data_IF_670127288579
#
_entry.id   IF_670127288579
#
_cell.length_a   1.000
_cell.length_b   1.000
_cell.length_c   1.000
_cell.angle_alpha   90.00
_cell.angle_beta   90.00
_cell.angle_gamma   90.00
#
_symmetry.space_group_name_H-M   'P 1'
#
loop_
_entity.id
_entity.type
_entity.pdbx_description
1 polymer ?
#
# COMPACT_ATOMS: atom_id res chain seq x y z
N UNK A 1 19.88 -36.88 2.76
CA UNK A 1 18.65 -36.32 2.65
C UNK A 1 18.45 -34.92 2.24
N UNK A 2 17.98 -34.46 1.05
CA UNK A 2 17.98 -32.88 0.71
C UNK A 2 16.44 -32.46 2.22
N UNK A 3 16.78 -31.46 2.74
CA UNK A 3 15.62 -30.82 3.39
C UNK A 3 14.26 -30.80 2.78
N UNK A 4 12.44 -31.01 3.31
CA UNK A 4 11.98 -30.77 2.62
C UNK A 4 11.46 -29.45 2.01
N UNK A 5 12.61 -28.36 3.13
CA UNK A 5 12.27 -26.70 2.54
C UNK A 5 13.18 -26.95 1.16
N UNK A 6 13.71 -27.51 0.84
CA UNK A 6 14.61 -27.46 -0.22
C UNK A 6 14.11 -28.20 -1.87
N UNK A 7 13.38 -29.13 -1.51
CA UNK A 7 13.13 -29.88 -2.53
C UNK A 7 11.24 -30.14 -2.47
N UNK A 8 10.56 -29.29 -1.72
CA UNK A 8 9.36 -29.36 -2.00
C UNK A 8 9.14 -28.10 -3.32
N UNK A 9 8.48 -28.50 -4.15
CA UNK A 9 8.02 -27.17 -5.00
C UNK A 9 7.75 -26.27 -4.74
N UNK A 10 6.77 -25.74 -3.76
CA UNK A 10 6.40 -24.65 -2.85
C UNK A 10 7.02 -24.00 -1.88
N UNK A 11 7.41 -24.94 -0.95
CA UNK A 11 8.14 -24.59 0.81
C UNK A 11 9.84 -24.15 -0.26
N UNK A 12 10.53 -24.84 -1.19
CA UNK A 12 11.69 -24.20 -2.20
C UNK A 12 11.57 -22.90 -2.67
N UNK A 13 10.08 -22.32 -2.87
CA UNK A 13 10.11 -20.91 -3.23
C UNK A 13 10.07 -19.84 -2.24
N UNK A 14 9.54 -19.85 -0.85
CA UNK A 14 9.61 -19.80 0.29
C UNK A 14 11.30 -19.45 0.97
N UNK A 15 11.66 -20.86 0.80
CA UNK A 15 13.20 -20.97 1.30
C UNK A 15 13.95 -20.27 0.35
N UNK A 16 13.59 -20.03 -0.71
CA UNK A 16 14.80 -19.03 -1.50
C UNK A 16 14.93 -17.62 -1.69
N UNK A 17 13.35 -17.00 -1.74
CA UNK A 17 13.13 -15.97 -0.93
C UNK A 17 12.95 -15.37 0.22
N UNK A 18 13.18 -16.12 1.29
CA UNK A 18 12.85 -15.58 2.84
C UNK A 18 13.49 -16.19 4.14
N UNK A 19 14.23 -17.83 3.55
CA UNK A 19 14.65 -18.25 4.30
C UNK A 19 16.75 -17.89 4.19
N UNK A 20 16.79 -18.89 3.00
CA UNK A 20 18.27 -18.91 2.99
C UNK A 20 18.68 -17.88 1.67
N UNK A 21 17.45 -17.03 1.49
CA UNK A 21 17.83 -15.76 1.05
C UNK A 21 18.95 -14.92 1.23
N UNK A 22 20.28 -14.90 0.18
CA UNK A 22 21.41 -14.36 0.49
C UNK A 22 21.31 -12.39 0.54
N UNK A 23 21.84 -12.07 1.80
CA UNK A 23 21.03 -10.72 1.76
C UNK A 23 22.93 -9.95 2.15
N UNK A 24 23.38 -8.68 1.73
CA UNK A 24 24.48 -7.88 1.97
C UNK A 24 24.12 -7.75 3.52
N UNK A 25 25.69 -8.41 4.15
CA UNK A 25 25.47 -8.17 5.68
C UNK A 25 25.14 -6.69 6.40
N UNK A 26 25.92 -5.68 5.61
CA UNK A 26 25.52 -4.46 6.05
C UNK A 26 23.93 -2.98 5.87
N UNK A 27 23.53 -4.02 4.99
CA UNK A 27 21.81 -3.32 5.10
C UNK A 27 21.59 -2.45 6.52
N UNK A 28 20.85 -1.04 6.17
CA UNK A 28 20.68 -0.44 7.62
C UNK A 28 19.25 -0.38 7.55
N UNK A 29 18.79 0.32 8.29
CA UNK A 29 17.28 0.09 8.91
C UNK A 29 16.47 1.02 7.52
N UNK A 30 16.81 1.52 6.63
CA UNK A 30 16.11 2.05 5.67
C UNK A 30 15.39 0.68 4.32
N UNK A 31 16.22 -0.59 4.96
CA UNK A 31 15.96 -1.25 4.04
C UNK A 31 14.85 -1.83 4.47
N UNK A 32 14.31 -2.34 5.83
CA UNK A 32 13.29 -2.28 6.54
C UNK A 32 11.61 -1.81 5.91
N UNK A 33 11.99 -0.80 4.96
CA UNK A 33 10.42 -0.30 4.60
C UNK A 33 10.25 -1.25 3.39
N UNK A 34 10.67 -2.24 3.28
CA UNK A 34 10.46 -3.40 1.78
C UNK A 34 9.43 -3.99 2.41
N UNK A 35 9.61 -4.88 3.79
CA UNK A 35 8.86 -5.79 4.40
C UNK A 35 7.58 -4.97 5.40
N UNK A 36 7.88 -3.77 5.67
CA UNK A 36 6.95 -2.72 5.96
C UNK A 36 5.89 -2.32 5.30
N UNK A 37 5.87 -1.94 3.92
CA UNK A 37 4.95 -1.79 2.71
C UNK A 37 4.15 -3.14 2.75
N UNK A 38 4.97 -4.66 2.83
CA UNK A 38 4.12 -5.31 2.77
C UNK A 38 3.10 -5.94 3.62
N UNK A 39 3.43 -5.05 5.36
CA UNK A 39 2.23 -5.31 6.61
C UNK A 39 1.13 -4.45 6.29
N UNK A 40 1.91 -3.11 5.33
CA UNK A 40 0.83 -2.37 5.50
C UNK A 40 0.24 -2.56 4.22
N UNK A 41 0.20 -3.32 3.11
CA UNK A 41 -0.66 -3.94 1.88
C UNK A 41 -1.58 -4.43 2.63
N UNK A 42 -1.14 -5.92 3.78
CA UNK A 42 -2.26 -6.78 4.55
C UNK A 42 -2.73 -5.93 5.44
N UNK A 43 -2.77 -4.93 6.19
CA UNK A 43 -3.62 -4.13 6.93
C UNK A 43 -4.33 -3.80 6.49
N UNK A 44 -3.89 -3.02 4.59
CA UNK A 44 -5.20 -2.62 4.11
C UNK A 44 -5.96 -3.32 3.58
N UNK A 45 -5.61 -4.12 3.11
CA UNK A 45 -6.72 -5.38 2.87
C UNK A 45 -7.36 -5.87 3.45
N UNK A 46 -6.74 -6.30 5.31
CA UNK A 46 -7.69 -6.90 5.89
C UNK A 46 -8.84 -6.30 6.49
N UNK A 47 -8.56 -4.68 6.79
CA UNK A 47 -8.97 -4.16 7.19
C UNK A 47 -10.23 -3.36 6.84
N UNK A 48 -10.09 -3.37 5.43
CA UNK A 48 -10.98 -3.05 4.12
C UNK A 48 -11.89 -4.03 3.82
N UNK A 49 -11.92 -5.05 3.85
CA UNK A 49 -12.59 -6.28 3.82
C UNK A 49 -13.94 -6.26 5.00
N UNK A 50 -13.52 -6.11 5.89
CA UNK A 50 -14.31 -6.15 6.92
C UNK A 50 -14.75 -4.94 7.16
N UNK A 51 -14.21 -3.88 6.49
CA UNK A 51 -15.39 -2.69 6.72
C UNK A 51 -16.11 -2.60 5.84
N UNK A 52 -15.72 -3.28 4.41
CA UNK A 52 -16.67 -3.63 3.43
C UNK A 52 -17.79 -4.24 3.17
N UNK A 53 -17.74 -5.03 4.20
CA UNK A 53 -18.86 -6.19 4.98
C UNK A 53 -20.11 -5.08 5.55
N UNK A 54 -20.06 -3.87 6.27
CA UNK A 54 -20.71 -3.17 6.60
C UNK A 54 -21.00 -2.08 6.00
N UNK A 55 -19.88 -1.75 4.51
CA UNK A 55 -20.50 -0.37 3.80
C UNK A 55 -21.84 -0.32 2.61
N UNK A 56 -22.16 0.75 2.27
CA UNK A 56 -22.61 0.54 0.93
C UNK A 56 -22.65 2.13 0.30
N UNK A 57 -22.37 1.80 -0.72
CA UNK A 57 -22.07 2.19 -2.36
C UNK A 57 -22.96 3.36 -2.88
N UNK A 58 -23.86 3.90 -1.99
CA UNK A 58 -25.00 4.61 -2.06
C UNK A 58 -24.69 5.65 -2.04
N UNK A 59 -24.82 6.93 -2.48
CA UNK A 59 -24.80 8.39 -2.39
C UNK A 59 -25.91 8.95 -1.28
N UNK A 60 -26.76 8.34 -1.08
CA UNK A 60 -27.71 8.77 0.16
C UNK A 60 -27.32 7.53 1.22
N UNK A 61 -26.52 6.78 1.45
CA UNK A 61 -26.58 6.38 2.61
C UNK A 61 -24.47 6.12 3.02
N UNK A 62 -23.73 6.22 1.74
CA UNK A 62 -22.49 5.78 2.24
C UNK A 62 -22.14 6.82 3.19
N UNK A 63 -22.13 8.43 3.83
CA UNK A 63 -21.58 8.53 5.06
C UNK A 63 -22.40 7.90 6.38
N UNK A 64 -23.69 7.78 6.09
CA UNK A 64 -24.35 6.88 7.15
C UNK A 64 -23.34 5.53 7.25
N UNK A 65 -23.48 4.80 6.64
CA UNK A 65 -22.81 3.75 6.70
C UNK A 65 -21.55 3.39 6.94
N UNK A 66 -20.89 4.86 7.02
CA UNK A 66 -19.72 4.48 7.82
C UNK A 66 -19.64 5.07 8.92
N UNK A 67 -20.49 6.31 9.53
CA UNK A 67 -20.87 6.35 11.10
C UNK A 67 -21.11 5.51 11.49
N UNK A 68 -21.93 4.58 11.12
CA UNK A 68 -22.81 3.06 11.54
C UNK A 68 -21.88 2.42 12.18
N UNK A 69 -20.70 2.32 10.83
CA UNK A 69 -19.43 1.52 11.58
C UNK A 69 -18.88 1.29 12.34
N UNK A 70 -18.80 3.10 12.75
CA UNK A 70 -17.77 3.92 14.12
C UNK A 70 -18.58 3.32 15.23
N UNK A 71 -20.40 3.36 14.94
CA UNK A 71 -20.96 3.79 16.45
C UNK A 71 -21.35 2.44 16.67
N UNK A 72 -21.83 1.34 15.82
CA UNK A 72 -22.60 0.72 15.70
C UNK A 72 -21.91 -0.76 15.92
N UNK A 73 -21.43 -0.70 15.24
CA UNK A 73 -20.64 -2.69 14.86
C UNK A 73 -19.47 -2.41 15.84
N UNK A 74 -19.28 -3.43 16.35
CA UNK A 74 -18.46 -3.98 17.68
C UNK A 74 -16.73 -4.02 16.71
N UNK A 75 -15.97 -3.11 17.81
CA UNK A 75 -14.84 -2.81 17.04
C UNK A 75 -14.64 -2.19 15.78
N UNK A 76 -15.62 -1.77 15.64
CA UNK A 76 -15.90 -0.94 13.93
C UNK A 76 -15.02 0.32 13.70
N UNK A 77 -14.66 0.96 14.75
CA UNK A 77 -13.93 2.33 14.83
C UNK A 77 -12.55 1.88 14.99
N UNK A 78 -12.15 0.78 15.43
CA UNK A 78 -10.59 0.53 15.80
C UNK A 78 -10.22 0.53 14.17
N UNK A 79 -11.14 -0.83 13.39
CA UNK A 79 -11.07 -1.19 11.89
C UNK A 79 -10.96 0.45 10.96
N UNK A 80 -12.38 0.89 10.70
CA UNK A 80 -11.98 2.28 10.51
C UNK A 80 -11.08 3.20 10.43
N UNK A 81 -10.44 3.10 12.17
CA UNK A 81 -9.69 4.29 12.12
C UNK A 81 -7.62 3.70 11.89
N UNK A 82 -8.00 2.46 12.01
CA UNK A 82 -6.45 1.36 11.42
C UNK A 82 -6.58 1.83 9.68
N UNK A 83 -7.75 1.25 9.18
CA UNK A 83 -7.59 1.53 7.71
C UNK A 83 -7.43 2.88 7.04
N UNK A 84 -7.82 4.03 7.64
CA UNK A 84 -7.73 5.33 7.81
C UNK A 84 -6.22 5.58 7.90
N UNK A 85 -5.88 5.98 9.19
CA UNK A 85 -4.31 5.96 9.68
C UNK A 85 -2.98 5.00 8.61
N UNK A 86 -3.39 3.60 8.99
CA UNK A 86 -2.58 2.41 7.88
C UNK A 86 -2.49 3.17 6.47
N UNK A 87 -3.51 4.15 6.00
CA UNK A 87 -3.33 4.60 4.81
C UNK A 87 -1.97 5.65 4.53
N UNK A 88 -1.88 6.26 5.38
CA UNK A 88 -1.33 7.40 5.83
C UNK A 88 0.03 6.91 6.17
N UNK A 89 0.40 5.42 7.11
CA UNK A 89 1.45 4.84 7.20
C UNK A 89 1.74 4.41 5.86
N UNK A 90 1.51 3.82 4.89
CA UNK A 90 1.52 3.23 3.73
C UNK A 90 2.50 4.28 3.23
N UNK A 91 2.00 5.72 2.96
CA UNK A 91 2.47 6.57 1.96
C UNK A 91 4.20 7.05 3.23
N UNK A 92 3.83 7.17 4.54
CA UNK A 92 5.27 7.60 4.92
C UNK A 92 5.97 6.15 4.83
N UNK A 93 5.87 5.14 4.25
CA UNK A 93 6.64 3.70 4.36
C UNK A 93 7.32 4.05 2.96
N UNK A 94 6.15 4.20 1.82
CA UNK A 94 6.56 4.30 0.34
C UNK A 94 7.37 5.29 0.46
N UNK A 95 7.29 7.18 0.57
CA UNK A 95 8.24 7.92 1.01
C UNK A 95 9.86 7.58 0.88
N UNK A 96 9.38 6.83 2.40
CA UNK A 96 11.34 6.35 2.78
C UNK A 96 11.57 5.70 1.88
N UNK A 97 10.41 4.52 1.43
CA UNK A 97 11.42 3.56 0.32
C UNK A 97 11.82 3.96 -0.46
N UNK A 98 11.24 5.30 -0.96
CA UNK A 98 11.53 5.58 -2.78
C UNK A 98 12.85 6.64 -2.27
N UNK A 99 12.90 7.04 -1.10
CA UNK A 99 13.65 7.90 -0.31
C UNK A 99 15.09 7.30 -0.65
N UNK A 100 14.99 6.19 0.34
CA UNK A 100 16.08 5.07 0.15
C UNK A 100 16.91 4.72 -1.52
N UNK A 101 16.13 4.45 -1.92
CA UNK A 101 16.00 3.91 -3.90
C UNK A 101 17.20 4.80 -4.08
N UNK A 102 16.41 6.02 -4.24
CA UNK A 102 17.60 7.49 -4.45
C UNK A 102 18.98 8.11 -3.84
N UNK A 103 18.22 7.89 -2.64
CA UNK A 103 20.03 8.17 -1.81
C UNK A 103 21.05 7.13 -2.06
N UNK A 104 20.38 5.78 -2.17
CA UNK A 104 21.76 4.76 -2.31
C UNK A 104 21.69 4.28 -3.74
N UNK A 105 21.47 4.67 -4.63
CA UNK A 105 21.39 4.06 -6.06
C UNK A 105 20.36 3.30 -6.65
N UNK A 106 19.40 2.56 -5.59
CA UNK A 106 19.03 1.37 -6.35
C UNK A 106 18.30 1.37 -7.39
N UNK A 107 17.91 2.90 -7.76
CA UNK A 107 17.15 2.74 -9.33
C UNK A 107 17.97 2.48 -10.54
N UNK A 108 18.79 1.91 -10.14
CA UNK A 108 20.31 1.86 -11.31
C UNK A 108 19.52 -0.27 -11.35
N UNK A 109 19.08 -0.81 -10.56
CA UNK A 109 17.90 -2.01 -10.54
C UNK A 109 16.52 -1.22 -11.59
N UNK A 110 16.59 -1.14 -12.91
CA UNK A 110 15.44 -0.46 -13.57
C UNK A 110 14.34 -1.51 -14.13
N UNK A 111 14.47 -2.88 -13.66
CA UNK A 111 13.24 -3.59 -13.64
C UNK A 111 12.53 -3.43 -12.11
N UNK A 112 12.91 -3.60 -11.27
CA UNK A 112 12.56 -3.51 -10.19
C UNK A 112 12.32 -2.09 -9.44
N UNK A 113 13.03 -0.91 -9.92
CA UNK A 113 12.80 0.03 -9.87
C UNK A 113 11.62 0.71 -10.58
N UNK A 114 11.05 -0.03 -12.07
CA UNK A 114 10.01 0.11 -12.55
C UNK A 114 8.66 0.09 -12.08
N UNK A 115 9.20 -0.85 -11.71
CA UNK A 115 7.94 -2.21 -11.13
C UNK A 115 7.55 -0.65 -9.61
N UNK A 116 8.37 -0.63 -9.29
CA UNK A 116 8.19 0.17 -8.37
C UNK A 116 7.77 1.97 -8.27
N UNK A 117 7.83 2.41 -9.31
CA UNK A 117 6.98 3.46 -9.81
C UNK A 117 5.11 2.99 -10.48
N UNK A 118 5.51 1.61 -11.03
CA UNK A 118 4.07 1.39 -11.37
C UNK A 118 3.24 1.11 -10.09
N UNK A 119 3.50 0.03 -9.11
CA UNK A 119 3.29 0.53 -7.50
C UNK A 119 2.91 1.38 -6.95
N UNK A 120 3.81 2.55 -6.76
CA UNK A 120 3.46 3.90 -6.40
C UNK A 120 2.02 4.71 -6.39
N UNK A 121 1.96 4.80 -7.94
CA UNK A 121 0.75 4.98 -9.24
C UNK A 121 -0.55 4.29 -8.99
N UNK A 122 -0.69 2.93 -8.49
CA UNK A 122 -1.48 2.26 -8.38
C UNK A 122 -2.09 2.33 -6.54
N UNK A 123 -0.72 2.63 -5.77
CA UNK A 123 -1.32 3.17 -4.36
C UNK A 123 -1.87 4.46 -4.37
N UNK A 124 -1.53 5.36 -5.38
CA UNK A 124 -1.87 6.85 -5.26
C UNK A 124 -3.55 6.47 -5.42
N UNK A 125 -3.74 5.39 -7.10
CA UNK A 125 -4.77 5.71 -7.62
C UNK A 125 -6.05 4.74 -6.43
N UNK A 126 -5.57 3.78 -6.10
CA UNK A 126 -6.29 3.04 -4.73
C UNK A 126 -6.47 3.99 -3.30
N UNK A 127 -5.67 4.95 -3.18
CA UNK A 127 -5.81 5.45 -1.82
C UNK A 127 -6.81 6.63 -2.10
N UNK A 128 -6.66 7.09 -3.52
CA UNK A 128 -7.43 8.03 -3.73
C UNK A 128 -8.56 8.07 -4.05
N UNK A 129 -9.23 6.72 -4.31
CA UNK A 129 -10.58 6.40 -4.82
C UNK A 129 -11.52 5.98 -3.18
N UNK A 130 -10.36 5.16 -2.35
CA UNK A 130 -10.79 5.05 -0.81
C UNK A 130 -10.82 6.57 -0.48
N UNK A 131 -10.54 7.14 -0.33
CA UNK A 131 -10.94 8.81 -0.01
C UNK A 131 -11.98 9.11 0.03
N UNK A 132 -12.88 8.70 -0.96
CA UNK A 132 -14.10 9.57 -1.72
C UNK A 132 -15.11 8.85 -1.20
N UNK A 133 -15.17 7.35 -0.93
CA UNK A 133 -15.74 6.47 -0.16
C UNK A 133 -16.57 7.00 0.76
N UNK A 134 -16.11 7.97 1.68
CA UNK A 134 -16.67 7.81 3.02
C UNK A 134 -18.07 9.26 2.80
N UNK A 135 -17.90 9.67 2.11
CA UNK A 135 -19.03 10.60 1.03
C UNK A 135 -19.07 11.89 1.82
N UNK A 136 -17.73 12.14 2.58
CA UNK A 136 -17.62 14.04 2.76
C UNK A 136 -17.60 14.84 1.99
N UNK A 137 -17.38 16.35 2.40
CA UNK A 137 -17.34 17.30 1.65
C UNK A 137 -15.95 17.02 0.57
N UNK A 138 -15.03 17.07 2.10
CA UNK A 138 -13.49 16.58 1.37
C UNK A 138 -13.56 15.68 0.61
N UNK A 139 -14.19 14.64 0.66
CA UNK A 139 -14.20 13.47 -0.49
C UNK A 139 -14.93 14.05 -1.86
N UNK A 140 -15.94 14.44 -1.46
CA UNK A 140 -16.46 14.93 -2.80
C UNK A 140 -15.86 15.87 -3.97
N UNK A 141 -15.47 17.07 -2.48
CA UNK A 141 -14.84 18.21 -3.67
C UNK A 141 -13.45 17.45 -4.25
N UNK A 142 -12.72 16.65 -3.43
CA UNK A 142 -11.49 16.32 -3.80
C UNK A 142 -11.21 15.63 -5.38
N UNK A 143 -12.64 14.83 -5.01
CA UNK A 143 -12.58 13.80 -6.51
C UNK A 143 -13.29 14.37 -7.34
N UNK A 144 -14.19 15.66 -7.20
CA UNK A 144 -14.40 16.94 -8.07
C UNK A 144 -13.51 17.49 -9.13
N UNK A 145 -12.27 18.23 -8.40
CA UNK A 145 -11.50 18.84 -8.49
C UNK A 145 -10.63 17.76 -9.44
N UNK A 146 -10.07 16.96 -8.72
CA UNK A 146 -8.98 15.66 -9.09
C UNK A 146 -9.29 15.39 -10.24
N UNK A 147 -10.21 14.90 -10.74
CA UNK A 147 -10.90 14.13 -11.88
C UNK A 147 -10.89 15.10 -13.20
N UNK A 148 -11.64 16.40 -12.96
CA UNK A 148 -11.86 17.38 -13.72
C UNK A 148 -10.53 18.05 -13.91
N UNK A 149 -9.27 17.69 -13.82
CA UNK A 149 -7.91 18.39 -14.59
C UNK A 149 -7.64 17.15 -15.69
N UNK A 150 -8.26 16.42 -16.18
CA UNK A 150 -8.61 15.42 -17.13
C UNK A 150 -9.17 16.56 -18.40
N UNK A 151 -9.78 17.03 -17.72
CA UNK A 151 -10.70 18.13 -19.12
C UNK A 151 -9.58 18.84 -19.98
N UNK A 152 -8.25 19.07 -19.40
CA UNK A 152 -7.39 19.79 -19.71
C UNK A 152 -6.58 19.38 -21.31
N UNK A 153 -7.28 17.76 -21.12
CA UNK A 153 -6.88 17.20 -22.28
C UNK A 153 -6.85 17.71 -23.53
N UNK A 154 -6.67 18.20 -24.88
CA UNK A 154 -6.92 18.29 -26.12
C UNK A 154 -7.64 17.48 -26.62
N UNK A 155 -8.85 17.73 -27.04
CA UNK A 155 -9.94 17.02 -27.85
C UNK A 155 -10.80 16.11 -27.04
N UNK A 156 -10.15 14.96 -26.11
CA UNK A 156 -10.92 13.97 -25.50
C UNK A 156 -10.80 14.68 -24.42
N UNK A 157 -10.49 15.10 -23.40
CA UNK A 157 -11.09 15.72 -22.09
C UNK A 157 -11.43 15.71 -21.12
N UNK A 158 -13.38 16.32 -22.03
CA UNK A 158 -14.45 16.85 -21.51
C UNK A 158 -14.74 15.24 -21.48
N UNK A 159 -14.68 14.32 -22.97
CA UNK A 159 -15.70 12.89 -22.97
C UNK A 159 -14.87 12.07 -21.80
N UNK A 160 -13.44 12.08 -21.52
CA UNK A 160 -12.81 11.64 -20.48
C UNK A 160 -13.39 11.51 -19.24
N UNK A 161 -13.74 13.02 -18.63
CA UNK A 161 -13.88 13.17 -17.70
C UNK A 161 -15.39 12.74 -17.60
N UNK A 162 -16.31 12.77 -18.22
CA UNK A 162 -17.74 12.19 -18.24
C UNK A 162 -17.93 10.96 -18.00
N UNK A 163 -16.80 10.21 -18.88
CA UNK A 163 -17.10 8.91 -19.04
C UNK A 163 -16.37 8.56 -17.55
N UNK A 164 -15.39 8.85 -16.86
CA UNK A 164 -14.45 8.46 -15.40
C UNK A 164 -16.54 8.92 -14.45
N UNK A 165 -16.63 10.03 -14.80
CA UNK A 165 -18.10 9.83 -13.70
C UNK A 165 -19.23 9.16 -14.12
N UNK A 166 -19.37 8.98 -15.18
CA UNK A 166 -20.57 8.30 -15.53
C UNK A 166 -21.62 9.09 -15.75
N UNK A 167 -21.40 10.15 -15.76
CA UNK A 167 -22.39 11.22 -15.84
C UNK A 167 -21.92 12.56 -16.14
N UNK A 168 -22.73 13.50 -15.67
CA UNK A 168 -22.35 14.82 -16.17
C UNK A 168 -21.34 15.87 -14.65
N UNK A 169 -21.64 15.05 -13.24
CA UNK A 169 -20.95 15.46 -12.58
C UNK A 169 -20.20 13.90 -11.68
N UNK A 170 -19.53 14.25 -10.29
CA UNK A 170 -19.62 13.09 -9.72
C UNK A 170 -20.71 12.65 -8.96
N UNK A 171 -21.12 11.33 -8.75
CA UNK A 171 -22.17 11.46 -8.39
C UNK A 171 -22.81 10.14 -8.27
N UNK A 172 -23.65 9.44 -8.08
CA UNK A 172 -23.73 7.89 -7.67
C UNK A 172 -23.28 6.62 -8.57
N UNK A 173 -23.42 7.05 -9.68
CA UNK A 173 -22.13 6.05 -10.83
C UNK A 173 -20.73 6.26 -10.43
N UNK A 174 -20.50 7.35 -10.05
CA UNK A 174 -18.83 7.88 -10.00
C UNK A 174 -18.53 7.00 -8.51
N UNK A 175 -19.50 7.18 -6.96
CA UNK A 175 -19.12 6.13 -6.53
C UNK A 175 -19.13 4.75 -6.05
N UNK A 176 -20.23 4.29 -6.78
CA UNK A 176 -20.43 2.99 -6.93
C UNK A 176 -19.65 2.24 -7.85
N UNK A 177 -18.64 2.60 -8.69
CA UNK A 177 -17.55 2.21 -9.40
C UNK A 177 -16.15 2.34 -8.48
N UNK A 178 -16.30 3.57 -8.03
CA UNK A 178 -15.10 4.00 -6.98
C UNK A 178 -14.80 3.12 -6.62
N UNK A 179 -15.96 2.42 -5.48
CA UNK A 179 -15.84 1.45 -4.49
C UNK A 179 -15.29 -0.21 -5.07
N UNK A 180 -15.97 -0.77 -6.70
CA UNK A 180 -15.20 -1.34 -7.13
C UNK A 180 -13.90 -1.34 -7.51
N UNK A 181 -13.28 -0.11 -7.94
CA UNK A 181 -12.22 -0.11 -8.09
C UNK A 181 -10.96 -0.48 -6.83
N UNK A 182 -11.57 0.50 -6.16
CA UNK A 182 -10.64 0.13 -4.70
C UNK A 182 -10.77 -1.00 -3.88
N UNK A 183 -11.88 -1.88 -4.00
CA UNK A 183 -11.61 -3.16 -3.77
C UNK A 183 -10.68 -3.55 -4.33
N UNK A 184 -11.03 -3.72 -6.24
CA UNK A 184 -10.24 -4.63 -6.81
C UNK A 184 -8.50 -4.39 -6.75
N UNK A 185 -7.96 -2.80 -7.02
CA UNK A 185 -6.80 -2.72 -6.62
C UNK A 185 -5.81 -3.12 -5.98
N UNK A 186 -6.40 -3.05 -4.21
CA UNK A 186 -4.97 -3.61 -3.77
C UNK A 186 -4.48 -5.59 -4.11
N UNK A 187 -5.50 -5.67 -4.52
CA UNK A 187 -5.32 -7.48 -5.14
C UNK A 187 -4.54 -7.52 -6.44
N UNK A 188 -4.55 -6.34 -7.26
CA UNK A 188 -3.89 -6.02 -8.11
C UNK A 188 -2.10 -5.92 -7.99
N UNK A 189 -1.89 -4.67 -6.74
CA UNK A 189 -1.25 -4.27 -6.58
C UNK A 189 -0.29 -5.52 -5.75
N UNK A 190 -1.43 -6.52 -5.11
CA UNK A 190 -0.45 -7.86 -4.74
C UNK A 190 0.25 -8.43 -5.51
N UNK A 191 -0.38 -8.20 -6.57
CA UNK A 191 0.40 -9.32 -7.58
C UNK A 191 1.59 -8.38 -8.31
N UNK A 192 1.26 -7.26 -8.07
CA UNK A 192 2.85 -6.04 -8.74
C UNK A 192 3.94 -6.80 -7.54
N UNK A 193 3.09 -6.69 -6.74
CA UNK A 193 4.28 -6.51 -5.48
C UNK A 193 5.16 -7.96 -5.75
N UNK A 194 4.53 -8.95 -6.12
CA UNK A 194 5.29 -10.30 -6.49
C UNK A 194 5.90 -10.29 -7.61
N UNK A 195 5.74 -9.62 -8.98
CA UNK A 195 6.72 -9.29 -9.72
C UNK A 195 8.26 -8.45 -9.53
N UNK A 196 7.72 -7.59 -8.43
CA UNK A 196 8.33 -6.46 -8.16
C UNK A 196 9.58 -7.39 -7.16
N UNK A 197 9.35 -7.84 -6.35
CA UNK A 197 10.39 -8.48 -5.69
C UNK A 197 10.58 -10.24 -6.55
N UNK A 198 10.32 -10.18 -7.53
CA UNK A 198 10.83 -11.32 -8.77
C UNK A 198 12.16 -10.80 -9.48
N UNK A 199 12.02 -9.65 -9.27
CA UNK A 199 13.27 -8.60 -10.26
C UNK A 199 14.28 -8.62 -9.12
N UNK A 200 13.68 -8.12 -8.40
CA UNK A 200 14.54 -7.90 -6.73
C UNK A 200 15.28 -9.15 -6.93
N UNK A 201 14.73 -10.13 -6.61
CA UNK A 201 15.82 -11.48 -6.52
C UNK A 201 16.21 -11.88 -7.47
N UNK A 202 16.28 -11.35 -9.08
CA UNK A 202 17.37 -12.16 -9.92
C UNK A 202 18.95 -11.11 -9.27
N UNK A 203 18.82 -9.74 -9.45
CA UNK A 203 20.09 -8.91 -9.03
C UNK A 203 20.33 -9.31 -7.20
N UNK A 204 19.60 -9.56 -6.53
CA UNK A 204 19.59 -9.24 -4.64
C UNK A 204 19.60 -7.71 -4.36
N UNK A 205 19.60 -7.75 -3.34
CA UNK A 205 19.84 -6.30 -2.51
C UNK A 205 20.74 -5.37 -2.56
N UNK A 206 20.77 -4.26 -3.33
CA UNK A 206 21.82 -2.97 -3.38
C UNK A 206 22.05 -3.25 -1.53
N UNK A 207 23.10 -2.55 -0.87
CA UNK A 207 23.68 -1.83 0.27
C UNK A 207 24.25 -0.75 0.15
N UNK A 208 24.22 0.19 1.81
CA UNK A 208 24.77 0.88 1.80
C UNK A 208 25.96 1.81 1.35
N UNK A 209 26.84 0.75 0.95
CA UNK A 209 28.17 1.61 0.52
C UNK A 209 28.28 1.47 -1.38
N UNK A 210 27.38 1.25 -1.86
CA UNK A 210 27.44 0.59 -3.01
C UNK A 210 28.12 -0.15 -3.65
N UNK A 211 29.02 -0.97 -3.15
CA UNK A 211 30.05 -1.92 -3.58
C UNK A 211 29.25 -3.39 -3.66
N UNK A 212 30.04 -4.22 -4.82
CA UNK A 212 29.43 -5.47 -4.57
C UNK A 212 29.79 -6.10 -3.30
N UNK A 213 28.73 -6.56 -2.66
CA UNK A 213 28.50 -7.54 -0.98
C UNK A 213 28.63 -9.10 -1.05
N UNK A 214 28.78 -9.44 -2.69
CA UNK A 214 29.52 -11.01 -2.90
C UNK A 214 30.30 -11.67 -1.74
N UNK A 215 31.26 -10.61 -1.39
CA UNK A 215 31.78 -11.33 -0.50
C UNK A 215 31.87 -11.44 0.82
N UNK A 216 30.24 -10.72 1.14
CA UNK A 216 30.18 -10.79 2.61
C UNK A 216 28.15 -10.51 2.45
N UNK A 217 28.04 -11.97 2.75
CA UNK A 217 26.30 -12.24 2.39
C UNK A 217 25.86 -13.03 3.33
N UNK A 218 24.92 -12.59 4.19
CA UNK A 218 24.36 -13.83 5.27
C UNK A 218 22.72 -14.17 5.02
N UNK A 219 22.30 -15.27 5.10
CA UNK A 219 20.89 -16.29 5.39
C UNK A 219 19.96 -14.69 5.58
N UNK A 220 19.31 -14.67 4.87
CA UNK A 220 18.10 -13.76 5.65
C UNK A 220 17.63 -13.63 6.63
N UNK A 221 16.98 -15.33 7.17
CA UNK A 221 17.13 -15.80 8.70
C UNK A 221 18.19 -16.17 9.57
N UNK A 222 18.46 -15.83 10.42
CA UNK A 222 17.74 -14.92 11.54
C UNK A 222 18.13 -13.53 11.34
N UNK A 223 18.74 -13.25 10.62
CA UNK A 223 19.39 -11.89 10.61
C UNK A 223 18.26 -10.78 10.26
N UNK A 224 17.85 -10.64 8.94
CA UNK A 224 16.75 -10.21 8.45
C UNK A 224 15.59 -10.44 9.24
N UNK A 225 15.35 -11.57 9.45
CA UNK A 225 13.55 -11.83 10.00
C UNK A 225 13.66 -10.94 11.09
N UNK A 226 14.61 -10.98 12.41
CA UNK A 226 14.48 -10.51 13.98
C UNK A 226 14.92 -9.35 13.73
N UNK A 227 15.23 -8.61 12.71
CA UNK A 227 15.39 -7.10 12.20
C UNK A 227 14.05 -6.96 11.85
N UNK A 228 13.65 -7.24 10.72
CA UNK A 228 11.90 -6.68 9.83
C UNK A 228 10.91 -7.34 11.45
N UNK A 229 11.14 -8.01 12.17
CA UNK A 229 10.18 -8.08 13.17
C UNK A 229 10.19 -6.78 14.19
N UNK A 230 11.57 -6.92 14.27
CA UNK A 230 11.39 -5.13 15.58
C UNK A 230 11.64 -3.75 14.41
N UNK A 231 11.70 -3.74 13.03
CA UNK A 231 10.79 -2.82 12.11
C UNK A 231 9.21 -2.73 12.77
N UNK A 232 8.64 -3.81 12.49
CA UNK A 232 7.22 -3.98 12.37
C UNK A 232 6.59 -3.45 13.79
N UNK A 233 7.13 -4.05 15.00
CA UNK A 233 7.10 -2.98 16.41
C UNK A 233 7.25 -1.62 16.53
N UNK A 234 7.63 -1.11 15.90
CA UNK A 234 8.26 0.27 15.54
C UNK A 234 7.20 0.89 14.79
N UNK A 235 6.96 0.17 13.93
CA UNK A 235 5.74 0.93 13.08
C UNK A 235 4.29 0.47 13.51
N UNK A 236 4.28 -0.35 14.37
CA UNK A 236 3.20 -1.07 15.02
C UNK A 236 2.59 0.47 15.93
N UNK A 237 4.12 0.81 16.82
CA UNK A 237 3.38 1.76 18.13
C UNK A 237 3.05 2.92 17.24
N UNK A 238 4.05 3.45 16.19
CA UNK A 238 3.88 4.77 15.64
C UNK A 238 1.98 4.60 15.15
N UNK A 239 1.72 3.55 14.09
CA UNK A 239 0.41 3.59 14.25
C UNK A 239 -1.26 3.48 15.06
N UNK A 240 -0.53 2.90 16.37
CA UNK A 240 -1.33 2.41 17.34
C UNK A 240 -1.29 3.65 17.95
N UNK A 241 -0.64 4.37 18.46
CA UNK A 241 -0.65 5.53 19.10
C UNK A 241 -1.46 6.86 18.31
N UNK A 242 -1.50 6.75 17.26
CA UNK A 242 -2.16 7.26 16.38
C UNK A 242 -3.72 6.99 16.43
N UNK A 243 -3.90 5.87 16.01
CA UNK A 243 -5.24 5.34 16.36
C UNK A 243 -6.29 5.10 17.36
N UNK A 244 -5.30 5.23 18.18
CA UNK A 244 -5.96 5.15 20.34
C UNK A 244 -5.87 6.24 20.62
N UNK A 245 -4.73 7.20 20.38
CA UNK A 245 -4.60 8.70 21.16
C UNK A 245 -4.62 9.87 20.18
N UNK A 246 -4.71 9.93 19.24
CA UNK A 246 -4.79 11.27 17.82
C UNK A 246 -5.68 10.32 16.94
N UNK A 247 -6.68 9.66 16.38
CA UNK A 247 -7.18 9.15 15.68
C UNK A 247 -7.14 9.94 14.07
N UNK A 248 -7.68 11.23 14.29
CA UNK A 248 -7.92 12.77 13.46
C UNK A 248 -7.00 13.26 13.18
N UNK A 249 -5.99 13.06 13.47
CA UNK A 249 -4.74 13.76 13.49
C UNK A 249 -4.23 13.88 12.48
N UNK A 250 -4.48 13.04 11.56
CA UNK A 250 -3.86 13.64 9.69
C UNK A 250 -4.84 13.20 8.93
N UNK A 251 -6.73 13.68 9.37
CA UNK A 251 -7.49 14.13 8.49
C UNK A 251 -7.72 15.25 8.67
N UNK A 252 -9.02 15.60 7.75
CA UNK A 252 -9.64 16.51 7.86
C UNK A 252 -10.96 16.84 8.37
N UNK A 253 -11.39 18.12 8.90
CA UNK A 253 -12.28 18.02 9.71
C UNK A 253 -13.40 17.96 8.95
N UNK A 254 -13.52 18.45 7.33
CA UNK A 254 -14.64 18.86 6.56
C UNK A 254 -15.20 17.28 5.48
#
# INVERSE_FOLDING_TARGET
MTNIRKSHPLIKIINNSFIDLPAPSNISAWWNFGSLLGICLALQILTGLFLAMHYTSDTATAFNSVTHMCRDVNYGWVLRYLHANGASMFFICLYLHVGRGIYYGSYLFKETWNMGVILLFAVMATAFMGYVLPWGQMSFWGATVITNLLSAIPYIGTDLVEWIWGGFSVDKATLTRFFAFHFLLPFIISALVMVHLLFLHETGSNNPTGIPSNMDMIPFHPYYTIKDVLGLFIMLLVLLSLVLFSPDMLGDPD
#
